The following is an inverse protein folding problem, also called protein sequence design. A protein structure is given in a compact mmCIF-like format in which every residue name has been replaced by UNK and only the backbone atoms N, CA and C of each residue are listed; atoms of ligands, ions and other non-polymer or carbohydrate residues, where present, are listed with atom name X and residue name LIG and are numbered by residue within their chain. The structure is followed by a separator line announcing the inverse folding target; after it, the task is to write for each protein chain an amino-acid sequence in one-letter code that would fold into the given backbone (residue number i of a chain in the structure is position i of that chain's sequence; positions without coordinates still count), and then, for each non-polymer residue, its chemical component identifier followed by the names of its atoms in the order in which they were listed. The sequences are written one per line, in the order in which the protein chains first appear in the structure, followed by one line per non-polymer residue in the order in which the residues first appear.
data_IF_002667026552
#
_entry.id   IF_002667026552
#
_cell.length_a   1.000
_cell.length_b   1.000
_cell.length_c   1.000
_cell.angle_alpha   90.00
_cell.angle_beta   90.00
_cell.angle_gamma   90.00
#
_symmetry.space_group_name_H-M   'P 1'
#
loop_
_entity.id
_entity.type
_entity.pdbx_description
1 polymer ?
#
# COMPACT_ATOMS: atom_id res chain seq x y z
N UNK A 1 5.43 16.48 -5.55
CA UNK A 1 5.45 15.32 -5.47
C UNK A 1 6.90 14.77 -5.69
N UNK A 2 7.63 14.15 -4.81
CA UNK A 2 8.79 13.41 -4.88
C UNK A 2 8.83 12.52 -3.97
N UNK A 3 8.67 11.23 -3.98
CA UNK A 3 8.90 10.06 -3.13
C UNK A 3 10.45 9.95 -2.95
N UNK A 4 11.06 10.36 -1.97
CA UNK A 4 12.34 10.04 -1.57
C UNK A 4 12.65 8.85 -1.19
N UNK A 5 12.79 7.90 -1.65
CA UNK A 5 13.10 6.40 -1.07
C UNK A 5 14.69 6.26 -0.28
N UNK A 6 14.68 7.05 0.76
CA UNK A 6 16.09 6.99 1.82
C UNK A 6 16.40 5.85 2.37
N UNK A 7 17.17 4.92 1.32
CA UNK A 7 18.01 3.66 2.03
C UNK A 7 18.79 4.15 2.97
N UNK A 8 18.62 4.27 4.01
CA UNK A 8 19.69 4.32 5.40
C UNK A 8 20.70 3.46 5.62
N UNK A 9 21.72 2.98 4.67
CA UNK A 9 23.26 2.30 5.16
C UNK A 9 23.25 2.68 6.50
N UNK A 10 24.24 1.64 7.29
CA UNK A 10 23.89 2.25 8.52
C UNK A 10 25.11 3.11 8.95
N UNK A 11 25.46 3.98 10.30
CA UNK A 11 26.69 4.87 10.90
C UNK A 11 25.86 4.66 12.09
N UNK A 12 26.73 3.45 12.94
CA UNK A 12 26.81 3.85 14.82
C UNK A 12 27.54 5.03 14.65
N UNK A 13 26.31 5.85 15.82
CA UNK A 13 27.27 6.84 16.51
C UNK A 13 26.78 6.96 17.89
N UNK A 14 27.55 6.28 18.51
CA UNK A 14 27.60 6.59 20.21
C UNK A 14 27.69 8.06 20.20
N UNK A 15 26.83 8.73 21.46
CA UNK A 15 27.45 9.99 21.55
C UNK A 15 26.72 10.12 23.30
N UNK A 16 28.22 9.92 24.15
CA UNK A 16 28.12 10.24 25.33
C UNK A 16 27.80 12.13 25.57
N UNK A 17 26.58 12.32 25.76
CA UNK A 17 27.04 13.98 26.62
C UNK A 17 26.96 13.51 28.24
N UNK A 18 27.99 13.83 28.88
CA UNK A 18 28.29 14.42 29.97
C UNK A 18 28.29 15.62 30.41
N UNK A 19 26.50 15.95 31.18
CA UNK A 19 26.14 17.27 31.50
C UNK A 19 25.97 17.43 33.02
N UNK A 20 27.08 18.01 33.84
CA UNK A 20 27.30 18.20 35.03
C UNK A 20 26.32 19.71 34.75
N UNK A 21 25.12 19.76 35.62
CA UNK A 21 24.11 20.99 35.48
C UNK A 21 22.90 21.02 36.66
N UNK A 22 23.18 21.28 37.75
CA UNK A 22 22.39 22.14 38.17
C UNK A 22 21.12 21.73 39.12
N UNK A 23 20.37 21.77 39.92
CA UNK A 23 19.02 20.82 40.58
C UNK A 23 17.74 22.14 40.42
N UNK A 24 17.07 21.93 39.43
CA UNK A 24 15.78 22.79 39.36
C UNK A 24 14.90 21.65 39.17
N UNK A 25 13.82 21.94 39.63
CA UNK A 25 12.77 20.72 40.03
C UNK A 25 11.92 21.36 39.27
N UNK A 26 11.35 20.95 37.95
CA UNK A 26 10.90 21.23 37.15
C UNK A 26 9.49 20.33 36.97
N UNK A 27 8.70 20.23 37.58
CA UNK A 27 7.11 18.43 37.01
C UNK A 27 7.39 18.45 35.78
N UNK A 28 7.53 17.67 35.44
CA UNK A 28 7.08 17.14 33.99
C UNK A 28 5.98 16.66 33.91
N UNK A 29 4.97 17.19 32.68
CA UNK A 29 3.95 17.45 32.29
C UNK A 29 3.46 16.21 31.61
N UNK A 30 4.59 15.22 31.48
CA UNK A 30 4.27 14.31 30.93
C UNK A 30 5.45 12.76 31.04
N UNK A 31 4.97 11.53 30.95
CA UNK A 31 5.55 10.25 31.19
C UNK A 31 6.36 9.81 30.28
N UNK A 32 7.42 10.05 30.29
CA UNK A 32 8.43 9.31 29.15
C UNK A 32 8.60 7.87 28.91
N UNK A 33 7.73 7.20 27.85
CA UNK A 33 7.86 5.71 27.89
C UNK A 33 9.14 5.06 26.91
N UNK A 34 9.97 4.55 27.85
CA UNK A 34 11.25 4.28 26.76
C UNK A 34 11.04 3.12 26.78
N UNK A 35 11.18 2.50 24.89
CA UNK A 35 10.23 1.79 24.23
C UNK A 35 11.45 0.63 24.08
N UNK A 36 11.27 -0.73 24.72
CA UNK A 36 11.96 -1.91 24.63
C UNK A 36 12.85 -1.85 23.58
N UNK A 37 13.79 -1.98 23.10
CA UNK A 37 14.70 -2.68 21.89
C UNK A 37 14.15 -3.62 21.20
N UNK A 38 14.17 -3.66 19.98
CA UNK A 38 13.26 -4.76 19.13
C UNK A 38 14.33 -5.59 18.72
N UNK A 39 14.25 -6.88 19.29
CA UNK A 39 15.03 -8.08 19.19
C UNK A 39 15.08 -8.75 17.57
N UNK A 40 14.17 -8.66 17.35
CA UNK A 40 14.32 -9.90 16.03
C UNK A 40 13.50 -9.13 14.81
N UNK A 41 14.09 -8.96 14.04
CA UNK A 41 14.01 -8.68 12.51
C UNK A 41 13.99 -10.20 11.43
N UNK A 42 13.21 -10.70 11.90
CA UNK A 42 12.84 -12.46 11.29
C UNK A 42 12.14 -11.84 9.90
N UNK A 43 12.48 -11.65 8.65
CA UNK A 43 11.96 -11.59 7.75
C UNK A 43 11.33 -12.89 7.52
N UNK A 44 9.67 -12.72 7.64
CA UNK A 44 8.46 -14.06 7.32
C UNK A 44 7.99 -13.96 8.76
N UNK A 45 7.92 -13.10 9.82
CA UNK A 45 6.75 -13.06 11.46
C UNK A 45 6.69 -12.09 11.19
N UNK A 46 5.36 -12.28 10.93
CA UNK A 46 4.52 -10.46 11.51
C UNK A 46 4.47 -9.75 12.68
N UNK A 47 4.90 -8.71 12.43
CA UNK A 47 5.22 -7.63 12.93
C UNK A 47 4.21 -7.28 13.65
N UNK A 48 2.92 -8.07 14.48
CA UNK A 48 2.34 -7.81 15.30
C UNK A 48 2.66 -8.29 16.73
N UNK A 49 2.94 -7.14 16.95
CA UNK A 49 3.14 -7.73 18.95
C UNK A 49 2.11 -7.60 19.94
N UNK A 50 0.75 -7.31 19.42
CA UNK A 50 0.04 -7.41 19.98
C UNK A 50 -1.80 -7.40 18.98
N UNK A 51 -2.55 -8.44 19.71
CA UNK A 51 -3.59 -8.57 19.42
C UNK A 51 -4.37 -7.70 19.04
N UNK A 52 -5.40 -7.50 17.59
CA UNK A 52 -5.73 -6.45 16.89
C UNK A 52 -6.55 -6.10 17.94
N UNK A 53 -7.07 -4.94 18.40
CA UNK A 53 -8.50 -4.48 19.07
C UNK A 53 -9.71 -4.77 18.52
N UNK A 54 -9.78 -4.63 17.40
CA UNK A 54 -11.12 -5.18 16.44
C UNK A 54 -11.01 -6.16 15.81
N UNK A 55 -11.62 -7.17 15.42
CA UNK A 55 -11.53 -7.92 14.79
C UNK A 55 -11.30 -7.97 13.23
N UNK A 56 -10.61 -8.94 11.86
CA UNK A 56 -10.29 -8.23 11.04
C UNK A 56 -11.73 -7.89 10.35
N UNK A 57 -12.43 -9.02 10.43
CA UNK A 57 -13.84 -9.00 9.91
C UNK A 57 -14.75 -7.62 9.69
N UNK A 58 -14.45 -6.71 10.81
CA UNK A 58 -15.06 -5.39 11.36
C UNK A 58 -14.46 -4.63 11.02
N UNK A 59 -12.89 -4.54 10.23
CA UNK A 59 -12.30 -3.81 9.67
C UNK A 59 -12.62 -3.02 8.59
N UNK A 60 -13.07 -2.04 8.29
CA UNK A 60 -13.70 -1.38 7.04
C UNK A 60 -12.47 -0.35 6.48
N UNK A 61 -11.95 -1.38 5.88
CA UNK A 61 -11.25 -0.45 5.15
C UNK A 61 -11.99 0.49 4.44
N UNK A 62 -10.94 1.86 4.16
CA UNK A 62 -11.42 2.91 3.66
C UNK A 62 -11.34 2.34 1.83
N UNK A 63 -12.45 1.29 0.86
CA UNK A 63 -12.29 0.18 0.34
C UNK A 63 -11.62 0.37 -0.82
N UNK A 64 -12.23 1.98 -1.21
CA UNK A 64 -11.93 2.14 -2.37
C UNK A 64 -10.33 2.31 -2.75
N UNK A 65 -9.63 2.90 -2.17
CA UNK A 65 -8.22 3.83 -2.52
C UNK A 65 -7.41 2.55 -2.55
N UNK A 66 -7.33 1.52 -1.48
CA UNK A 66 -6.61 -0.07 -1.70
C UNK A 66 -6.89 -1.04 -2.85
N UNK A 67 -8.62 -0.95 -3.14
CA UNK A 67 -8.74 -1.14 -4.14
C UNK A 67 -8.98 -1.08 -5.81
N UNK A 68 -8.30 0.51 -6.22
CA UNK A 68 -7.85 0.99 -7.03
C UNK A 68 -6.06 0.73 -7.14
N UNK A 69 -5.59 0.67 -6.15
CA UNK A 69 -4.15 0.41 -6.12
C UNK A 69 -4.06 -1.03 -6.69
N UNK A 70 -4.64 -2.24 -6.28
CA UNK A 70 -4.78 -3.04 -6.98
C UNK A 70 -5.06 -3.61 -7.99
N UNK A 71 -6.27 -2.53 -8.42
CA UNK A 71 -6.24 -2.46 -9.82
C UNK A 71 -5.82 -2.06 -10.60
N UNK A 72 -4.50 -0.92 -10.23
CA UNK A 72 -3.37 -0.34 -10.88
C UNK A 72 -2.47 -1.26 -11.57
N UNK A 73 -2.47 -2.17 -9.97
CA UNK A 73 -0.64 -3.14 -10.53
C UNK A 73 -1.35 -4.32 -11.37
N UNK A 74 -3.25 -4.57 -11.04
CA UNK A 74 -3.52 -5.95 -12.09
C UNK A 74 -3.34 -5.20 -13.95
N UNK A 75 -3.81 -3.85 -13.80
CA UNK A 75 -3.43 -3.17 -15.22
C UNK A 75 -2.32 -3.60 -16.24
N UNK A 76 -0.97 -2.91 -14.74
CA UNK A 76 0.56 -2.61 -15.43
C UNK A 76 0.61 -4.18 -15.85
N UNK A 77 0.63 -5.15 -14.96
CA UNK A 77 1.15 -6.54 -15.17
C UNK A 77 0.10 -7.35 -16.19
N UNK A 78 -0.68 -6.85 -16.46
CA UNK A 78 -1.58 -7.48 -17.91
C UNK A 78 -0.78 -7.44 -19.43
N UNK A 79 -1.11 -8.48 -20.15
CA UNK A 79 -0.57 -8.23 -21.27
C UNK A 79 -1.35 -7.07 -22.54
N UNK A 80 -0.36 -6.00 -22.88
CA UNK A 80 -0.62 -5.11 -23.24
C UNK A 80 -1.54 -5.24 -24.78
N UNK A 81 -1.05 -6.24 -25.38
CA UNK A 81 -1.49 -7.08 -26.64
C UNK A 81 -2.83 -8.27 -26.38
N UNK A 82 -3.05 -8.28 -25.04
CA UNK A 82 -4.24 -9.14 -24.55
C UNK A 82 -5.50 -9.12 -24.91
N UNK A 83 -6.88 -9.77 -24.98
CA UNK A 83 -7.50 -9.86 -25.29
C UNK A 83 -8.61 -8.59 -24.15
N UNK A 84 -7.80 -9.10 -22.73
CA UNK A 84 -7.99 -8.12 -21.39
C UNK A 84 -8.05 -6.75 -21.71
N UNK A 85 -6.86 -6.10 -22.08
CA UNK A 85 -6.16 -4.61 -22.75
C UNK A 85 -7.03 -4.02 -23.34
N UNK A 86 -7.41 -4.70 -24.48
CA UNK A 86 -7.83 -4.72 -25.95
C UNK A 86 -9.07 -3.81 -25.48
N UNK A 87 -10.06 -4.86 -24.43
CA UNK A 87 -11.60 -4.30 -23.98
C UNK A 87 -11.31 -3.38 -23.53
N UNK A 88 -10.19 -2.96 -21.97
CA UNK A 88 -10.20 -1.92 -21.39
C UNK A 88 -10.26 -0.28 -22.38
N UNK A 89 -9.63 -0.29 -23.66
CA UNK A 89 -9.69 0.20 -24.58
C UNK A 89 -10.59 0.90 -25.30
N UNK A 90 -11.21 -0.47 -25.43
CA UNK A 90 -12.49 -0.34 -26.13
C UNK A 90 -14.20 0.12 -25.41
N UNK A 91 -13.90 -0.36 -24.35
CA UNK A 91 -14.76 0.21 -23.13
C UNK A 91 -14.57 1.85 -22.64
N UNK A 92 -13.22 2.36 -22.83
CA UNK A 92 -13.33 3.43 -22.31
C UNK A 92 -12.22 4.30 -23.37
N UNK A 93 -13.10 4.77 -23.98
CA UNK A 93 -12.78 5.18 -25.70
C UNK A 93 -12.22 6.42 -24.89
N UNK A 94 -12.57 6.92 -24.02
CA UNK A 94 -12.31 9.09 -23.75
C UNK A 94 -11.35 8.68 -22.73
N UNK A 95 -10.81 7.70 -22.06
CA UNK A 95 -9.29 7.85 -21.42
C UNK A 95 -8.41 7.27 -22.51
N UNK A 96 -7.64 8.07 -22.07
CA UNK A 96 -6.15 7.81 -23.09
C UNK A 96 -5.49 6.52 -22.79
N UNK A 97 -4.53 5.74 -23.60
CA UNK A 97 -4.25 4.49 -23.65
C UNK A 97 -3.25 4.37 -22.51
N UNK A 98 -2.45 5.52 -22.33
CA UNK A 98 -1.55 5.95 -21.16
C UNK A 98 -2.04 5.71 -19.68
N UNK A 99 -3.03 6.02 -19.99
CA UNK A 99 -3.76 6.15 -18.45
C UNK A 99 -4.38 4.78 -17.96
N UNK A 100 -5.14 4.22 -19.40
CA UNK A 100 -5.46 2.91 -19.37
C UNK A 100 -4.24 1.34 -18.72
N UNK A 101 -2.96 1.85 -19.38
CA UNK A 101 -1.96 1.09 -19.53
C UNK A 101 -1.42 1.42 -17.77
N UNK A 102 -1.46 2.92 -17.51
CA UNK A 102 -0.75 2.93 -16.14
C UNK A 102 -2.00 2.71 -15.00
N UNK A 103 -2.89 1.87 -15.33
CA UNK A 103 -4.26 1.20 -14.13
C UNK A 103 -4.96 2.68 -13.53
N UNK A 104 -4.79 3.64 -14.27
CA UNK A 104 -5.85 4.89 -13.71
C UNK A 104 -7.39 5.23 -14.27
N UNK A 105 -7.46 5.15 -12.94
CA UNK A 105 -9.39 4.61 -13.27
C UNK A 105 -10.03 5.29 -12.20
N UNK A 106 -11.11 5.92 -12.80
CA UNK A 106 -11.96 6.74 -11.60
C UNK A 106 -13.00 5.90 -10.78
N UNK A 107 -13.28 5.87 -9.30
CA UNK A 107 -14.20 5.14 -8.74
C UNK A 107 -15.69 4.85 -9.68
N UNK A 108 -15.71 5.79 -10.32
CA UNK A 108 -17.03 4.82 -11.25
C UNK A 108 -17.00 4.01 -12.14
N UNK A 109 -15.84 4.42 -12.94
CA UNK A 109 -15.39 3.37 -14.11
C UNK A 109 -14.92 2.33 -13.16
N UNK A 110 -13.96 2.33 -12.14
CA UNK A 110 -13.37 0.90 -11.66
C UNK A 110 -14.41 -0.07 -11.04
N UNK A 111 -16.28 0.70 -10.56
CA UNK A 111 -16.96 0.09 -10.01
C UNK A 111 -17.91 -0.66 -10.84
N UNK A 112 -17.89 -0.14 -12.43
CA UNK A 112 -18.40 -0.40 -13.46
C UNK A 112 -17.83 -1.78 -14.54
N UNK A 113 -16.51 -1.98 -14.23
CA UNK A 113 -15.56 -2.78 -14.65
C UNK A 113 -15.31 -3.91 -14.07
N UNK A 114 -15.48 -3.89 -12.84
CA UNK A 114 -15.82 -5.10 -11.71
C UNK A 114 -16.66 -5.56 -12.14
N UNK A 115 -18.04 -4.50 -12.40
CA UNK A 115 -19.26 -5.36 -12.72
C UNK A 115 -19.55 -6.07 -14.08
N UNK A 116 -18.97 -5.99 -14.67
CA UNK A 116 -18.96 -6.09 -16.19
C UNK A 116 -18.64 -7.79 -16.33
N UNK A 117 -19.45 -8.66 -16.44
CA UNK A 117 -19.29 -9.97 -16.77
C UNK A 117 -18.62 -10.35 -18.12
N UNK A 118 -18.41 -9.33 -19.13
CA UNK A 118 -17.56 -9.22 -20.52
C UNK A 118 -16.61 -8.92 -20.22
N UNK A 119 -15.48 -8.19 -19.53
CA UNK A 119 -14.55 -8.05 -19.17
C UNK A 119 -13.88 -8.96 -18.57
N UNK A 120 -14.69 -10.46 -18.07
CA UNK A 120 -14.19 -11.29 -17.22
C UNK A 120 -14.12 -12.35 -18.41
N UNK A 121 -14.79 -12.40 -19.30
CA UNK A 121 -14.66 -13.03 -20.15
C UNK A 121 -13.43 -12.72 -21.23
N UNK A 122 -12.66 -12.11 -21.61
CA UNK A 122 -11.63 -11.49 -22.31
C UNK A 122 -10.20 -11.88 -21.40
N UNK A 123 -9.85 -11.69 -20.47
CA UNK A 123 -9.40 -11.98 -19.68
C UNK A 123 -8.99 -13.36 -19.47
N UNK A 124 -7.28 -14.00 -19.99
CA UNK A 124 -6.47 -14.99 -20.05
C UNK A 124 -6.81 -15.95 -18.93
N UNK A 125 -6.84 -16.57 -19.11
CA UNK A 125 -6.65 -18.18 -17.78
C UNK A 125 -5.79 -17.38 -16.43
N UNK A 126 -4.50 -16.73 -16.88
CA UNK A 126 -3.68 -16.48 -15.73
C UNK A 126 -4.24 -14.97 -15.41
N UNK A 127 -4.67 -14.02 -16.41
CA UNK A 127 -5.59 -13.19 -15.64
C UNK A 127 -6.59 -12.65 -14.79
N UNK A 128 -7.42 -13.79 -15.08
CA UNK A 128 -8.39 -14.12 -14.30
C UNK A 128 -8.39 -14.58 -12.91
N UNK A 129 -7.17 -15.08 -13.03
CA UNK A 129 -6.74 -16.01 -11.93
C UNK A 129 -5.74 -15.06 -10.83
N UNK A 130 -5.32 -14.35 -11.52
CA UNK A 130 -4.95 -13.07 -10.64
C UNK A 130 -6.06 -11.70 -9.89
N UNK A 131 -6.72 -11.84 -10.95
CA UNK A 131 -7.92 -11.13 -10.46
C UNK A 131 -8.48 -10.60 -9.04
N UNK A 132 -9.01 -9.46 -8.43
CA UNK A 132 -8.76 -8.66 -7.33
C UNK A 132 -10.36 -8.69 -7.09
#
# INVERSE_FOLDING_TARGET
MAFVYRLSKGQLKSSSVTQCGSVGTEKKHYIKKVWPKRQFLIPGVKNEEKEPLVASEKILLPSLHIKLGLMKNFVKAMDCGGNGFQYLRLKFPKVSETKIKEGIFVGPQFRQLMKDPVFESKLTKKEAAARI
#
